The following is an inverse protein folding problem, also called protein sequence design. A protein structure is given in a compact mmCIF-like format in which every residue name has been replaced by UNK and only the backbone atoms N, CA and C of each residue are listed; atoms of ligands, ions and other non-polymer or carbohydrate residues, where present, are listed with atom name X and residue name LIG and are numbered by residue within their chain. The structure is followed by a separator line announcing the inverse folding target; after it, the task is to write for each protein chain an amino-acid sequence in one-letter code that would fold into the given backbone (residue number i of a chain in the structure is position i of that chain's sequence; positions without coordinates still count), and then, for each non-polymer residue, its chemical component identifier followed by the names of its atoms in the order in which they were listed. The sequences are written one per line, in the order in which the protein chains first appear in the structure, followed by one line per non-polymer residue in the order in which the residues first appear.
data_IF_826694214291
#
_entry.id   IF_826694214291
#
_cell.length_a   1.000
_cell.length_b   1.000
_cell.length_c   1.000
_cell.angle_alpha   90.00
_cell.angle_beta   90.00
_cell.angle_gamma   90.00
#
_symmetry.space_group_name_H-M   'P 1'
#
loop_
_entity.id
_entity.type
_entity.pdbx_description
1 polymer ?
#
# COMPACT_ATOMS: atom_id res chain seq x y z
N UNK A 1 28.71 -1.97 -7.06
CA UNK A 1 28.10 -0.70 -6.27
C UNK A 1 26.77 -0.29 -5.95
N UNK A 2 25.99 -0.43 -4.75
CA UNK A 2 25.49 -0.11 -4.95
C UNK A 2 24.17 1.14 -5.03
N UNK A 3 22.68 0.94 -5.87
CA UNK A 3 22.04 2.18 -6.53
C UNK A 3 21.83 2.83 -5.79
N UNK A 4 21.33 4.74 -5.91
CA UNK A 4 20.94 5.38 -5.00
C UNK A 4 19.53 4.82 -4.22
N UNK A 5 19.12 4.11 -5.06
CA UNK A 5 17.79 3.64 -4.43
C UNK A 5 18.29 2.47 -3.74
N UNK A 6 18.80 1.46 -3.47
CA UNK A 6 19.50 0.40 -2.23
C UNK A 6 19.71 1.56 -1.53
N UNK A 7 20.36 2.10 -1.40
CA UNK A 7 21.09 2.74 -0.36
C UNK A 7 20.36 3.47 0.57
N UNK A 8 18.86 4.29 0.06
CA UNK A 8 17.79 4.21 0.66
C UNK A 8 16.86 3.29 1.24
N UNK A 9 16.78 1.85 0.68
CA UNK A 9 15.97 0.95 1.07
C UNK A 9 16.98 0.70 2.25
N UNK A 10 18.06 0.31 2.05
CA UNK A 10 18.88 0.02 3.71
C UNK A 10 18.66 1.13 4.66
N UNK A 11 19.21 2.13 4.63
CA UNK A 11 18.61 3.32 5.34
C UNK A 11 17.43 3.64 5.94
N UNK A 12 16.07 2.90 5.16
CA UNK A 12 14.75 3.06 5.51
C UNK A 12 14.58 1.66 6.46
N UNK A 13 15.96 0.43 6.04
CA UNK A 13 15.67 -0.66 6.64
C UNK A 13 16.21 -0.56 8.18
N UNK A 14 17.03 0.45 8.58
CA UNK A 14 17.44 0.30 9.38
C UNK A 14 16.90 1.40 10.25
N UNK A 15 15.86 2.38 10.02
CA UNK A 15 14.99 3.20 10.75
C UNK A 15 13.67 2.08 11.26
N UNK A 16 13.00 1.09 10.67
CA UNK A 16 12.53 0.63 10.72
C UNK A 16 13.07 -0.38 12.02
N UNK A 17 13.97 -1.00 12.01
CA UNK A 17 14.79 -1.33 13.03
C UNK A 17 15.23 -1.20 14.44
N UNK A 18 15.04 0.63 14.72
CA UNK A 18 15.44 1.22 15.25
C UNK A 18 13.87 1.75 16.25
N UNK A 19 12.99 1.54 15.53
CA UNK A 19 12.05 2.13 15.78
C UNK A 19 10.68 1.56 15.54
N UNK A 20 9.80 1.15 16.52
CA UNK A 20 8.49 0.63 15.92
C UNK A 20 7.69 0.93 14.98
N UNK A 21 6.45 0.65 14.72
CA UNK A 21 5.54 1.21 13.30
C UNK A 21 4.86 2.13 13.98
N UNK A 22 4.55 1.72 14.90
CA UNK A 22 3.14 2.77 15.91
C UNK A 22 3.85 4.41 16.44
N UNK A 23 5.24 4.13 16.34
CA UNK A 23 6.14 5.44 16.42
C UNK A 23 6.28 6.70 15.49
N UNK A 24 6.43 5.52 14.49
CA UNK A 24 6.88 6.25 13.06
C UNK A 24 5.34 6.96 12.82
N UNK A 25 4.14 6.15 12.70
CA UNK A 25 2.95 6.62 12.10
C UNK A 25 2.20 6.27 13.41
N UNK A 26 1.71 7.53 13.67
CA UNK A 26 0.96 7.73 14.96
C UNK A 26 -0.99 6.87 14.89
N UNK A 27 -1.20 6.04 13.27
CA UNK A 27 -2.49 5.99 13.05
C UNK A 27 -2.14 4.08 12.57
N UNK A 28 -0.47 3.73 12.76
CA UNK A 28 0.20 2.10 12.64
C UNK A 28 -1.10 1.75 13.54
N UNK A 29 -1.83 0.65 12.86
CA UNK A 29 -2.22 -0.49 13.96
C UNK A 29 -1.17 -1.58 13.94
N UNK A 30 -1.54 -2.18 15.28
CA UNK A 30 -0.56 -3.35 15.98
C UNK A 30 -0.27 -4.72 14.58
N UNK A 31 -1.63 -4.68 13.37
CA UNK A 31 -1.80 -5.84 12.88
C UNK A 31 -1.19 -5.51 11.09
N UNK A 32 0.08 -4.10 11.35
CA UNK A 32 0.74 -3.78 10.12
C UNK A 32 1.85 -4.49 10.22
N UNK A 33 2.87 -5.29 9.81
CA UNK A 33 4.16 -5.33 9.40
C UNK A 33 4.84 -4.76 8.06
N UNK A 34 6.03 -4.06 8.53
CA UNK A 34 7.00 -3.75 7.83
C UNK A 34 7.64 -4.82 7.41
N UNK A 35 8.52 -4.89 6.24
CA UNK A 35 9.53 -5.80 5.71
C UNK A 35 9.82 -5.01 4.15
N UNK A 36 11.33 -5.57 4.57
CA UNK A 36 12.20 -5.66 2.79
C UNK A 36 12.28 -6.60 1.96
N UNK A 37 11.86 -6.60 0.87
CA UNK A 37 11.84 -7.84 0.12
C UNK A 37 12.93 -7.33 -1.28
N UNK A 38 13.77 -8.83 -0.99
CA UNK A 38 14.93 -8.58 -1.85
C UNK A 38 14.39 -9.51 -2.94
N UNK A 39 15.14 -9.61 -4.65
CA UNK A 39 15.11 -10.85 -5.81
C UNK A 39 15.73 -10.15 -6.65
N UNK A 40 16.79 -10.70 -7.20
CA UNK A 40 17.37 -10.48 -8.44
C UNK A 40 18.24 -8.97 -8.25
N UNK A 41 18.63 -8.65 -7.43
CA UNK A 41 19.50 -7.16 -6.97
C UNK A 41 18.17 -6.01 -7.12
N UNK A 42 17.24 -6.11 -6.83
CA UNK A 42 16.02 -4.79 -6.37
C UNK A 42 16.01 -5.25 -5.27
N UNK A 43 15.60 -4.41 -4.14
CA UNK A 43 15.65 -4.36 -2.94
C UNK A 43 13.97 -3.26 -2.79
N UNK A 44 12.98 -3.78 -2.10
CA UNK A 44 11.70 -3.06 -2.15
C UNK A 44 11.26 -3.02 -0.27
N UNK A 45 10.86 -1.43 -0.08
CA UNK A 45 9.86 -2.04 1.28
C UNK A 45 8.53 -2.45 1.35
N UNK A 46 8.00 -3.09 1.76
CA UNK A 46 6.40 -3.87 1.77
C UNK A 46 6.06 -3.63 3.35
N UNK A 47 4.80 -3.29 3.07
CA UNK A 47 3.76 -3.49 4.12
C UNK A 47 2.73 -4.78 3.91
N UNK A 48 2.43 -5.67 5.18
CA UNK A 48 1.80 -6.61 5.21
C UNK A 48 0.29 -6.09 6.21
N UNK A 49 -0.63 -5.92 5.86
CA UNK A 49 -1.89 -5.52 6.41
C UNK A 49 -2.64 -7.13 7.38
N UNK A 50 -2.73 -7.67 7.93
CA UNK A 50 -4.00 -8.50 8.12
C UNK A 50 -5.13 -8.43 8.45
N UNK A 51 -5.43 -7.44 9.51
CA UNK A 51 -6.58 -7.37 9.53
C UNK A 51 -7.21 -5.71 9.90
N UNK A 52 -8.61 -5.50 9.71
CA UNK A 52 -9.04 -4.19 9.43
C UNK A 52 -9.07 -3.62 11.29
N UNK A 53 -8.70 -2.85 11.69
CA UNK A 53 -8.51 -1.94 12.66
C UNK A 53 -7.92 -0.47 12.56
N UNK A 54 -8.41 0.27 12.38
CA UNK A 54 -7.59 1.56 12.73
C UNK A 54 -6.56 1.63 12.12
N UNK A 55 -6.22 1.53 10.79
CA UNK A 55 -5.12 1.12 9.90
C UNK A 55 -5.12 2.97 9.61
N UNK A 56 -3.61 3.17 9.08
CA UNK A 56 -3.35 4.42 8.07
C UNK A 56 -3.79 4.18 6.79
N UNK A 57 -3.98 4.99 6.37
CA UNK A 57 -4.61 5.37 4.57
C UNK A 57 -3.26 4.80 4.12
N UNK A 58 -2.00 4.55 4.42
CA UNK A 58 -0.53 4.30 4.34
C UNK A 58 -0.46 3.06 3.70
N UNK A 59 -0.96 2.04 4.68
CA UNK A 59 -1.18 0.64 5.12
C UNK A 59 -2.39 -0.20 4.30
N UNK A 60 -3.43 -0.07 4.57
CA UNK A 60 -4.54 -0.80 4.17
C UNK A 60 -5.22 0.46 2.88
N UNK A 61 -5.59 -0.54 1.79
CA UNK A 61 -6.51 0.24 0.66
C UNK A 61 -8.32 0.39 1.47
N UNK A 62 -8.75 -0.27 2.18
CA UNK A 62 -10.06 0.36 3.27
C UNK A 62 -9.74 1.07 3.61
N UNK A 63 -8.58 1.66 4.22
CA UNK A 63 -8.61 3.05 5.32
C UNK A 63 -8.38 4.29 4.24
N UNK A 64 -7.96 3.65 2.81
CA UNK A 64 -7.90 4.50 2.07
C UNK A 64 -9.12 5.16 1.84
N UNK A 65 -9.77 4.00 0.78
CA UNK A 65 -10.88 4.05 0.34
C UNK A 65 -12.41 4.91 0.91
N UNK A 66 -12.00 4.51 2.24
CA UNK A 66 -13.28 4.28 2.99
C UNK A 66 -13.29 5.05 3.99
N UNK A 67 -12.26 4.84 5.22
CA UNK A 67 -12.50 5.69 6.36
C UNK A 67 -11.76 7.55 6.36
N UNK A 68 -10.50 7.26 5.26
CA UNK A 68 -10.18 8.44 5.15
C UNK A 68 -11.39 9.35 4.00
N UNK A 69 -12.03 8.66 2.81
CA UNK A 69 -13.19 9.47 2.38
C UNK A 69 -14.52 10.04 3.37
N UNK A 70 -14.70 9.20 4.24
CA UNK A 70 -15.49 9.39 5.36
C UNK A 70 -15.01 10.89 5.95
N UNK A 71 -13.67 10.68 6.54
CA UNK A 71 -13.32 11.92 7.39
C UNK A 71 -13.12 13.33 6.51
N UNK A 72 -12.28 13.15 4.98
CA UNK A 72 -12.90 13.89 4.03
C UNK A 72 -13.84 14.76 3.73
N UNK A 73 -14.82 13.76 3.70
CA UNK A 73 -16.25 14.13 3.42
C UNK A 73 -17.04 14.88 4.62
N UNK A 74 -16.63 14.51 5.67
CA UNK A 74 -17.39 15.21 7.11
C UNK A 74 -16.61 16.27 7.24
N UNK A 75 -15.12 16.39 6.76
CA UNK A 75 -14.80 17.92 7.19
C UNK A 75 -15.01 18.74 5.85
N UNK A 76 -15.02 18.54 4.45
CA UNK A 76 -15.54 19.86 3.49
C UNK A 76 -17.06 19.51 3.35
N UNK A 77 -17.71 19.01 3.47
CA UNK A 77 -19.38 18.99 3.53
C UNK A 77 -20.18 18.97 4.33
N UNK A 78 -21.31 20.06 3.97
CA UNK A 78 -21.87 20.53 5.36
C UNK A 78 -22.94 18.88 5.61
N UNK A 79 -23.15 18.67 7.07
CA UNK A 79 -23.84 17.68 7.46
C UNK A 79 -25.00 17.30 6.61
N UNK A 80 -26.08 17.85 6.37
CA UNK A 80 -27.43 17.39 5.48
C UNK A 80 -26.55 16.78 4.46
N UNK A 81 -25.47 17.05 3.33
CA UNK A 81 -25.12 16.17 2.40
C UNK A 81 -23.97 15.67 2.75
N UNK A 82 -22.88 15.41 4.06
CA UNK A 82 -22.09 14.69 4.65
C UNK A 82 -22.81 13.46 4.94
N UNK A 83 -23.98 13.14 5.69
CA UNK A 83 -24.81 11.88 6.38
C UNK A 83 -25.07 10.99 5.43
N UNK A 84 -25.64 11.28 4.39
CA UNK A 84 -25.87 9.87 3.15
C UNK A 84 -25.11 9.28 2.51
N UNK A 85 -23.90 9.93 2.43
CA UNK A 85 -22.42 9.74 1.53
C UNK A 85 -22.19 8.93 2.93
N UNK A 86 -21.53 9.32 3.75
CA UNK A 86 -20.51 8.75 5.27
C UNK A 86 -21.76 7.12 5.14
N UNK A 87 -22.90 7.53 5.36
CA UNK A 87 -24.08 6.07 5.53
C UNK A 87 -23.36 4.83 4.80
N UNK A 88 -23.59 5.21 3.55
CA UNK A 88 -23.38 4.70 2.04
C UNK A 88 -22.10 3.89 2.67
N UNK A 89 -20.63 5.12 2.37
CA UNK A 89 -19.21 4.66 2.39
C UNK A 89 -19.16 3.49 3.89
N UNK A 90 -19.97 3.42 4.83
CA UNK A 90 -20.38 2.60 6.53
C UNK A 90 -21.03 1.11 5.72
N UNK A 91 -21.77 1.25 4.82
CA UNK A 91 -22.22 0.16 4.02
C UNK A 91 -21.51 -0.98 3.02
N UNK A 92 -20.69 0.35 2.22
CA UNK A 92 -19.54 -0.36 1.27
C UNK A 92 -18.40 -1.23 2.54
N UNK A 93 -17.97 -0.22 3.71
CA UNK A 93 -16.85 -0.64 4.01
C UNK A 93 -17.27 -1.82 4.61
N UNK A 94 -18.67 -2.09 5.55
CA UNK A 94 -18.86 -3.50 5.97
C UNK A 94 -18.43 -4.60 4.88
N UNK A 95 -19.31 -4.43 3.98
CA UNK A 95 -19.70 -4.94 2.46
C UNK A 95 -17.69 -5.99 2.27
N UNK A 96 -16.89 -4.45 2.35
CA UNK A 96 -15.67 -5.03 2.13
C UNK A 96 -14.80 -5.66 2.78
N UNK A 97 -14.76 -5.48 3.97
CA UNK A 97 -14.32 -5.79 5.36
C UNK A 97 -14.85 -8.04 5.26
N UNK A 98 -15.93 -8.04 4.93
CA UNK A 98 -16.63 -9.36 4.96
C UNK A 98 -15.65 -10.14 3.57
N UNK A 99 -15.14 -9.72 2.52
CA UNK A 99 -14.24 -9.75 1.60
C UNK A 99 -12.91 -9.75 1.53
N UNK A 100 -12.84 -9.99 2.94
CA UNK A 100 -11.25 -9.20 3.26
C UNK A 100 -10.34 -8.59 2.81
N UNK A 101 -10.53 -7.50 2.12
CA UNK A 101 -10.03 -6.30 1.40
C UNK A 101 -9.28 -5.25 2.00
N UNK A 102 -9.41 -5.71 3.29
CA UNK A 102 -8.29 -4.98 4.61
C UNK A 102 -6.91 -6.08 3.83
N UNK A 103 -6.83 -7.15 3.93
CA UNK A 103 -6.13 -8.48 3.67
C UNK A 103 -5.06 -7.96 2.58
N UNK A 104 -4.32 -6.90 2.83
CA UNK A 104 -3.23 -6.24 1.82
C UNK A 104 -1.51 -6.66 1.80
N UNK A 105 -0.73 -6.77 0.99
CA UNK A 105 0.24 -6.73 0.36
C UNK A 105 1.28 -5.25 0.06
N UNK A 106 1.43 -4.55 0.73
CA UNK A 106 1.60 -3.14 -0.41
C UNK A 106 2.97 -3.02 -0.97
N UNK A 107 2.97 -3.52 -1.77
CA UNK A 107 4.95 -3.58 -2.38
C UNK A 107 5.69 -2.11 -2.94
N UNK A 108 6.68 -1.73 -2.40
CA UNK A 108 7.47 -0.65 -2.54
C UNK A 108 6.54 0.38 -1.84
N UNK A 109 6.69 0.27 -0.59
CA UNK A 109 5.41 1.18 0.10
C UNK A 109 6.52 1.59 1.50
N UNK A 110 6.78 3.00 1.13
CA UNK A 110 7.74 3.62 1.89
C UNK A 110 7.11 4.68 2.92
N UNK A 111 5.65 4.49 3.43
CA UNK A 111 5.09 5.18 4.23
C UNK A 111 4.76 6.53 3.81
N UNK A 112 4.39 7.12 2.61
CA UNK A 112 4.64 8.21 2.77
C UNK A 112 3.37 8.46 1.21
N UNK A 113 2.98 9.53 1.07
CA UNK A 113 2.05 9.67 0.23
C UNK A 113 2.32 9.40 -1.21
N UNK A 114 3.62 10.15 -1.40
CA UNK A 114 4.23 9.27 -2.87
C UNK A 114 5.38 8.52 -2.91
N UNK A 115 5.30 7.11 -3.48
CA UNK A 115 6.33 6.32 -3.39
C UNK A 115 7.17 6.47 -4.50
N UNK A 116 8.76 6.24 -3.74
CA UNK A 116 9.97 5.96 -4.92
C UNK A 116 10.23 4.79 -5.46
N UNK A 117 10.38 4.81 -7.07
CA UNK A 117 10.26 4.09 -8.13
C UNK A 117 11.61 3.66 -8.72
N UNK A 118 12.30 2.99 -8.53
CA UNK A 118 13.52 2.59 -9.29
C UNK A 118 12.76 2.20 -10.65
N UNK A 119 14.39 1.93 -10.98
CA UNK A 119 13.86 2.02 -12.62
C UNK A 119 13.52 0.02 -12.66
N UNK A 120 12.88 -0.09 -13.95
CA UNK A 120 12.15 -1.61 -13.49
C UNK A 120 12.78 -2.20 -14.09
N UNK A 121 12.73 -3.52 -13.32
CA UNK A 121 13.80 -4.69 -13.38
C UNK A 121 12.71 -5.14 -13.59
N UNK A 122 12.05 -6.12 -14.50
CA UNK A 122 10.97 -7.21 -14.74
C UNK A 122 10.69 -8.59 -14.53
N UNK A 123 12.61 -9.26 -14.37
CA UNK A 123 12.73 -10.17 -13.90
C UNK A 123 12.65 -10.31 -12.36
N UNK A 124 13.59 -9.28 -11.93
CA UNK A 124 12.91 -9.14 -10.59
C UNK A 124 11.81 -8.92 -9.61
N UNK A 125 10.92 -7.88 -10.44
CA UNK A 125 9.86 -7.55 -10.15
C UNK A 125 8.84 -8.65 -10.13
N UNK A 126 8.93 -9.62 -11.08
CA UNK A 126 8.24 -10.37 -11.41
C UNK A 126 8.16 -11.67 -10.12
N UNK A 127 9.85 -11.98 -9.70
CA UNK A 127 10.06 -13.05 -8.63
C UNK A 127 9.92 -12.11 -7.18
N UNK A 128 9.21 -10.77 -6.80
CA UNK A 128 8.92 -10.42 -5.84
C UNK A 128 7.74 -10.72 -5.75
N UNK A 129 6.63 -10.44 -6.91
CA UNK A 129 5.22 -10.51 -6.81
C UNK A 129 5.06 -11.90 -7.18
N UNK A 130 5.85 -13.00 -7.27
CA UNK A 130 5.28 -14.98 -6.93
C UNK A 130 5.69 -14.85 -5.74
N UNK A 131 6.84 -14.70 -5.25
CA UNK A 131 7.11 -14.85 -3.79
C UNK A 131 6.28 -14.42 -2.89
N UNK A 132 5.81 -12.99 -3.36
CA UNK A 132 4.84 -12.58 -2.24
C UNK A 132 3.64 -12.98 -2.24
N UNK A 133 2.82 -13.28 -3.50
CA UNK A 133 1.67 -14.15 -3.36
C UNK A 133 1.59 -15.67 -3.37
N UNK A 134 2.88 -16.77 -3.21
CA UNK A 134 3.12 -17.62 -2.33
C UNK A 134 3.12 -17.60 -0.67
N UNK A 135 3.88 -16.35 -0.28
CA UNK A 135 4.01 -15.74 1.04
C UNK A 135 2.37 -15.66 1.84
N UNK A 136 1.79 -14.75 1.03
CA UNK A 136 0.52 -14.08 1.44
C UNK A 136 -0.99 -14.46 0.52
N UNK A 137 -0.99 -15.78 0.41
CA UNK A 137 -2.35 -16.15 -0.81
C UNK A 137 -3.43 -15.81 -0.70
N UNK A 138 -3.69 -15.22 0.80
CA UNK A 138 -4.86 -14.61 0.96
C UNK A 138 -5.02 -13.02 0.74
N UNK A 139 -3.90 -12.29 0.69
CA UNK A 139 -3.83 -10.69 0.65
C UNK A 139 -4.18 -10.56 -0.99
N UNK A 140 -4.75 -9.39 -1.03
CA UNK A 140 -4.51 -8.54 -2.27
C UNK A 140 -2.68 -7.82 -2.58
N UNK A 141 -2.09 -8.13 -3.74
CA UNK A 141 -1.18 -7.40 -4.10
C UNK A 141 -0.97 -6.13 -4.73
N UNK A 142 -0.72 -5.01 -3.87
CA UNK A 142 -1.13 -3.92 -3.92
C UNK A 142 0.45 -2.80 -4.89
N UNK A 143 0.06 -1.99 -5.22
CA UNK A 143 1.19 -0.54 -6.21
C UNK A 143 0.59 0.38 -5.95
N UNK A 144 1.00 1.24 -5.22
CA UNK A 144 0.69 2.56 -4.91
C UNK A 144 1.51 4.02 -5.74
N UNK A 145 0.70 4.57 -5.66
CA UNK A 145 1.67 6.07 -6.47
C UNK A 145 2.18 6.22 -7.75
N UNK A 146 1.32 5.14 -8.73
CA UNK A 146 2.17 5.04 -9.86
C UNK A 146 1.13 6.24 -10.62
N UNK A 147 1.86 6.83 -11.72
CA UNK A 147 1.12 7.48 -12.96
C UNK A 147 1.38 7.37 -14.15
N UNK A 148 0.96 7.73 -14.97
CA UNK A 148 1.53 7.47 -16.41
C UNK A 148 2.19 8.37 -16.67
N UNK A 149 2.96 9.67 -16.92
CA UNK A 149 4.11 10.78 -16.95
C UNK A 149 5.23 9.96 -16.28
N UNK A 150 5.22 9.24 -15.44
CA UNK A 150 6.76 9.34 -14.49
C UNK A 150 7.23 8.04 -14.57
N UNK A 151 5.86 6.83 -14.65
CA UNK A 151 6.10 5.51 -14.20
C UNK A 151 5.01 4.88 -15.34
N UNK A 152 5.38 4.65 -17.00
CA UNK A 152 4.43 4.28 -17.78
C UNK A 152 5.19 3.02 -17.78
N UNK A 153 6.64 2.85 -18.02
CA UNK A 153 6.90 1.07 -17.88
C UNK A 153 6.56 0.26 -17.00
N UNK A 154 6.60 1.28 -15.59
CA UNK A 154 6.34 0.07 -14.82
C UNK A 154 4.27 -0.56 -14.95
N UNK A 155 3.40 0.58 -14.79
CA UNK A 155 2.14 0.74 -15.36
C UNK A 155 1.84 -0.65 -16.77
N UNK A 156 2.50 -0.43 -17.81
CA UNK A 156 2.63 -1.39 -18.91
C UNK A 156 2.89 -2.47 -18.32
N UNK A 157 3.94 -2.57 -17.44
CA UNK A 157 4.21 -3.99 -17.13
C UNK A 157 3.40 -5.04 -16.37
N UNK A 158 2.59 -4.14 -15.02
CA UNK A 158 2.29 -4.61 -14.13
C UNK A 158 0.44 -4.87 -14.58
N UNK A 159 0.18 -4.12 -15.90
CA UNK A 159 -1.10 -4.59 -16.30
C UNK A 159 -0.89 -5.55 -17.48
N UNK A 160 0.29 -6.14 -17.87
CA UNK A 160 0.99 -7.42 -18.32
C UNK A 160 0.61 -8.84 -17.53
N UNK A 161 1.12 -8.29 -16.13
CA UNK A 161 1.04 -9.16 -15.18
C UNK A 161 -0.67 -9.34 -14.68
N UNK A 162 -1.38 -9.22 -15.10
CA UNK A 162 -2.74 -9.64 -14.75
C UNK A 162 -2.95 -7.91 -13.67
N UNK A 163 -2.13 -7.18 -13.35
CA UNK A 163 -2.69 -6.25 -12.46
C UNK A 163 -4.03 -5.34 -13.13
N UNK A 164 -4.89 -4.66 -12.33
CA UNK A 164 -5.69 -3.30 -12.45
C UNK A 164 -5.32 -2.46 -12.06
N UNK A 165 -5.78 -1.32 -12.77
CA UNK A 165 -5.33 0.13 -12.55
C UNK A 165 -6.51 0.86 -11.63
N UNK A 166 -6.45 1.21 -10.29
CA UNK A 166 -7.33 1.64 -9.67
C UNK A 166 -7.35 3.18 -9.79
N UNK A 167 -7.72 4.21 -10.50
CA UNK A 167 -7.76 5.27 -10.36
C UNK A 167 -7.77 5.92 -8.83
N UNK A 168 -7.28 6.76 -8.47
CA UNK A 168 -6.74 7.74 -7.49
C UNK A 168 -7.27 9.02 -7.26
#
# INVERSE_FOLDING_TARGET
MLSRFDERVDAFADLLNQHDLPSLLRNAGADVSMEIVRSNGLSLPMSVCHHVSNQTWLTSPLSMYADYTQEETSRHLPKYAAMPINAFLSVLKYGLERQHFARAVTLNNWLVSTNLYPKLNTSAVSAIMRDTLQRYPQHALWWRSLNELHHGDWLQYLKQQGCVLIPG
#
